data_IF_854835918698
#
_entry.id   IF_854835918698
#
_cell.length_a   1.000
_cell.length_b   1.000
_cell.length_c   1.000
_cell.angle_alpha   90.00
_cell.angle_beta   90.00
_cell.angle_gamma   90.00
#
_symmetry.space_group_name_H-M   'P 1'
#
loop_
_entity.id
_entity.type
_entity.pdbx_description
1 polymer ?
#
# COMPACT_ATOMS: atom_id res chain seq x y z
N UNK A 1 -21.41 -15.89 15.44
CA UNK A 1 -20.64 -17.01 14.17
C UNK A 1 -20.53 -18.40 14.97
N UNK A 2 -21.03 -19.17 14.33
CA UNK A 2 -20.65 -20.39 14.42
C UNK A 2 -21.17 -20.91 15.75
N UNK A 3 -22.50 -19.83 16.47
CA UNK A 3 -23.00 -20.71 17.89
C UNK A 3 -21.92 -20.06 19.16
N UNK A 4 -20.38 -19.47 18.55
CA UNK A 4 -19.77 -18.98 19.60
C UNK A 4 -19.28 -17.39 19.75
N UNK A 5 -18.94 -16.82 21.23
CA UNK A 5 -19.00 -15.67 21.15
C UNK A 5 -17.91 -15.69 22.57
N UNK A 6 -17.12 -14.54 22.39
CA UNK A 6 -16.29 -14.24 23.36
C UNK A 6 -17.44 -14.09 24.64
N UNK A 7 -16.57 -14.26 26.13
CA UNK A 7 -17.47 -13.62 26.96
C UNK A 7 -16.63 -12.51 27.49
N UNK A 8 -16.93 -11.34 26.86
CA UNK A 8 -16.30 -10.25 27.80
C UNK A 8 -16.13 -9.78 29.15
N UNK A 9 -16.56 -10.72 29.76
CA UNK A 9 -16.52 -10.59 31.51
C UNK A 9 -15.37 -11.45 31.62
N UNK A 10 -14.97 -12.57 30.98
CA UNK A 10 -14.07 -13.44 31.75
C UNK A 10 -12.69 -12.62 30.90
N UNK A 11 -12.98 -12.15 30.07
CA UNK A 11 -11.33 -11.89 29.22
C UNK A 11 -10.99 -10.69 30.78
N UNK A 12 -12.29 -9.29 30.84
CA UNK A 12 -11.82 -8.21 31.78
C UNK A 12 -11.28 -8.94 33.19
N UNK A 13 -11.97 -9.72 33.76
CA UNK A 13 -11.35 -11.08 34.70
C UNK A 13 -10.02 -10.97 34.54
N UNK A 14 -9.69 -12.12 33.76
CA UNK A 14 -8.46 -12.51 33.63
C UNK A 14 -7.41 -11.01 33.24
N UNK A 15 -7.55 -10.32 32.79
CA UNK A 15 -6.88 -8.88 33.04
C UNK A 15 -6.26 -8.16 33.60
N UNK A 16 -7.28 -8.88 35.08
CA UNK A 16 -7.70 -7.85 35.95
C UNK A 16 -6.02 -8.68 36.91
N UNK A 17 -6.37 -9.84 36.71
CA UNK A 17 -5.72 -11.28 37.78
C UNK A 17 -3.96 -11.30 36.78
N UNK A 18 -4.09 -10.86 35.66
CA UNK A 18 -2.79 -10.51 35.18
C UNK A 18 -2.14 -9.13 35.39
N UNK A 19 -2.32 -8.32 36.08
CA UNK A 19 -2.17 -6.95 36.03
C UNK A 19 -0.61 -6.44 36.40
N UNK A 20 0.26 -7.53 37.06
CA UNK A 20 1.77 -7.82 37.71
C UNK A 20 2.45 -8.51 36.34
N UNK A 21 2.59 -8.39 35.00
CA UNK A 21 3.39 -8.76 33.87
C UNK A 21 3.51 -7.79 33.42
N UNK A 22 4.76 -7.93 33.22
CA UNK A 22 5.87 -7.37 32.34
C UNK A 22 4.50 -6.83 30.60
N UNK A 23 4.65 -8.09 29.86
CA UNK A 23 3.61 -8.61 28.35
C UNK A 23 2.69 -9.31 28.56
N UNK A 24 1.28 -8.08 28.68
CA UNK A 24 0.30 -9.24 28.12
C UNK A 24 -0.50 -9.28 26.67
N UNK A 25 -0.86 -10.45 26.09
CA UNK A 25 -1.01 -10.39 24.74
C UNK A 25 -2.59 -11.06 24.73
N UNK A 26 -3.40 -10.34 23.93
CA UNK A 26 -4.83 -10.75 24.25
C UNK A 26 -5.64 -10.60 22.60
N UNK A 27 -6.11 -12.03 22.27
CA UNK A 27 -6.59 -11.84 21.06
C UNK A 27 -8.88 -12.33 21.30
N UNK A 28 -9.40 -11.98 21.05
CA UNK A 28 -10.74 -12.25 21.64
C UNK A 28 -11.42 -13.00 20.18
N UNK A 29 -10.53 -13.25 19.08
CA UNK A 29 -11.01 -13.88 17.76
C UNK A 29 -12.27 -13.96 17.35
N UNK A 30 -13.09 -12.98 17.90
CA UNK A 30 -14.18 -12.69 17.48
C UNK A 30 -15.06 -12.08 15.72
N UNK A 31 -13.57 -10.75 15.60
CA UNK A 31 -13.37 -10.33 14.04
C UNK A 31 -13.22 -11.34 12.97
N UNK A 32 -11.83 -12.30 13.76
CA UNK A 32 -11.75 -13.64 12.93
C UNK A 32 -13.00 -14.75 12.47
N UNK A 33 -13.89 -14.76 13.56
CA UNK A 33 -14.86 -15.63 13.28
C UNK A 33 -16.05 -15.24 12.86
N UNK A 34 -15.78 -13.79 12.59
CA UNK A 34 -16.98 -13.19 11.68
C UNK A 34 -16.46 -13.23 10.34
N UNK A 35 -15.48 -12.93 9.69
CA UNK A 35 -14.43 -13.30 8.97
C UNK A 35 -14.79 -14.46 7.73
N UNK A 36 -14.70 -15.51 8.92
CA UNK A 36 -14.66 -17.29 8.28
C UNK A 36 -16.13 -17.54 8.29
N UNK A 37 -16.95 -16.66 8.62
CA UNK A 37 -18.13 -17.22 8.81
C UNK A 37 -18.97 -16.33 7.41
N UNK A 38 -18.75 -14.91 7.02
CA UNK A 38 -18.80 -13.95 6.58
C UNK A 38 -19.69 -15.32 4.69
N UNK A 39 -18.45 -16.12 4.17
CA UNK A 39 -19.03 -16.50 3.21
C UNK A 39 -20.10 -17.42 2.95
N UNK A 40 -20.43 -18.48 4.40
CA UNK A 40 -21.22 -18.59 4.75
C UNK A 40 -23.18 -18.37 4.93
N UNK A 41 -22.92 -17.04 4.89
CA UNK A 41 -24.19 -16.10 5.16
C UNK A 41 -24.35 -15.18 4.13
N UNK A 42 -25.48 -14.72 4.20
CA UNK A 42 -26.06 -13.28 3.08
C UNK A 42 -25.31 -12.25 3.26
N UNK A 43 -25.21 -11.42 2.62
CA UNK A 43 -23.86 -9.75 2.64
C UNK A 43 -24.33 -9.32 4.14
N UNK A 44 -25.74 -9.09 4.03
CA UNK A 44 -26.37 -8.26 5.42
C UNK A 44 -26.30 -8.54 6.61
N UNK A 45 -26.08 -10.10 6.74
CA UNK A 45 -25.78 -10.67 8.36
C UNK A 45 -24.50 -10.61 8.11
N UNK A 46 -23.45 -10.98 7.39
CA UNK A 46 -22.15 -10.69 7.14
C UNK A 46 -22.11 -9.61 7.99
N UNK A 47 -22.42 -8.66 7.51
CA UNK A 47 -21.84 -6.98 7.45
C UNK A 47 -22.63 -7.12 9.33
N UNK A 48 -23.75 -7.54 9.44
CA UNK A 48 -23.94 -7.72 11.23
C UNK A 48 -23.34 -8.32 12.21
N UNK A 49 -22.47 -9.29 11.29
CA UNK A 49 -21.52 -10.17 12.32
C UNK A 49 -20.57 -9.77 12.61
N UNK A 50 -20.23 -8.76 11.35
CA UNK A 50 -18.37 -7.95 11.74
C UNK A 50 -18.31 -6.80 12.30
N UNK A 51 -20.14 -6.19 11.99
CA UNK A 51 -20.69 -5.01 13.03
C UNK A 51 -20.35 -5.27 14.71
N UNK A 52 -21.41 -6.46 15.45
CA UNK A 52 -21.17 -6.89 16.43
C UNK A 52 -19.62 -7.13 16.89
N UNK A 53 -19.08 -8.06 15.83
CA UNK A 53 -17.71 -8.74 16.31
C UNK A 53 -16.75 -7.20 17.29
N UNK A 54 -17.04 -5.67 16.37
CA UNK A 54 -16.70 -4.30 16.17
C UNK A 54 -16.63 -3.75 17.26
N UNK A 55 -18.30 -4.12 18.05
CA UNK A 55 -18.79 -3.44 18.94
C UNK A 55 -18.34 -4.21 20.25
N UNK A 56 -17.83 -5.42 20.34
CA UNK A 56 -17.06 -6.47 21.36
C UNK A 56 -16.17 -5.12 21.51
N UNK A 57 -15.24 -5.88 20.54
CA UNK A 57 -13.91 -5.00 20.91
C UNK A 57 -13.84 -3.64 21.10
N UNK A 58 -15.03 -2.70 20.68
CA UNK A 58 -14.47 -1.54 21.12
C UNK A 58 -15.27 -0.95 22.52
N UNK A 59 -15.77 -2.38 23.01
CA UNK A 59 -16.08 -2.52 24.73
C UNK A 59 -14.98 -2.80 25.30
N UNK A 60 -14.50 -4.02 24.96
CA UNK A 60 -13.44 -4.77 25.55
C UNK A 60 -11.66 -3.10 25.53
N UNK A 61 -11.34 -2.75 24.67
CA UNK A 61 -10.88 -1.72 24.42
C UNK A 61 -11.53 -0.75 25.48
N UNK A 62 -12.45 -0.81 25.82
CA UNK A 62 -13.25 0.87 27.24
C UNK A 62 -12.96 -0.02 28.56
N UNK A 63 -12.86 -0.88 28.45
CA UNK A 63 -12.26 -1.92 29.63
C UNK A 63 -11.13 -1.68 30.17
N UNK A 64 -9.97 -2.25 28.61
CA UNK A 64 -8.25 -2.30 28.92
C UNK A 64 -7.81 -0.43 29.38
N UNK A 65 -8.98 0.37 28.50
CA UNK A 65 -8.31 1.83 28.88
C UNK A 65 -9.02 2.58 30.33
N UNK A 66 -9.59 2.07 31.29
CA UNK A 66 -9.85 1.86 32.33
C UNK A 66 -8.76 0.84 33.46
N UNK A 67 -8.44 0.40 32.90
CA UNK A 67 -7.22 -0.36 33.56
C UNK A 67 -5.79 0.26 33.55
N UNK A 68 -5.81 0.62 31.87
CA UNK A 68 -4.21 1.37 31.07
C UNK A 68 -4.05 2.67 32.75
N UNK A 69 -2.31 1.84 33.61
CA UNK A 69 -1.55 3.03 33.74
C UNK A 69 -0.67 3.99 33.16
N UNK A 70 -0.33 4.88 33.77
CA UNK A 70 0.85 5.68 33.06
C UNK A 70 1.82 5.40 33.36
N UNK A 71 2.24 4.93 32.03
CA UNK A 71 3.79 4.26 31.63
C UNK A 71 3.41 3.17 30.99
N UNK A 72 1.90 2.67 31.40
CA UNK A 72 1.63 1.57 30.33
C UNK A 72 1.64 1.64 28.59
N UNK A 73 1.73 0.97 27.41
CA UNK A 73 1.81 0.63 26.62
C UNK A 73 0.94 0.45 25.78
N UNK A 74 -0.50 0.15 25.29
CA UNK A 74 -1.66 -0.64 24.53
C UNK A 74 -1.75 -0.41 23.23
N UNK A 75 -0.80 -1.43 22.39
CA UNK A 75 -0.98 -1.42 21.06
C UNK A 75 -2.27 -2.62 21.03
N UNK A 76 -3.31 -2.17 19.38
CA UNK A 76 -4.09 -2.83 18.58
C UNK A 76 -3.80 -2.70 17.66
N UNK A 77 -3.20 -4.50 16.88
CA UNK A 77 -2.61 -4.94 15.86
C UNK A 77 -3.80 -5.29 15.06
N UNK A 78 -4.20 -5.25 14.16
CA UNK A 78 -5.15 -6.14 12.88
C UNK A 78 -3.96 -6.80 12.58
N UNK A 79 -4.40 -7.94 12.18
CA UNK A 79 -3.23 -9.17 11.92
C UNK A 79 -3.65 -9.36 10.39
N UNK A 80 -4.85 -9.27 9.85
CA UNK A 80 -5.05 -9.56 8.94
C UNK A 80 -6.06 -9.01 8.36
N UNK A 81 -6.59 -8.35 6.98
CA UNK A 81 -7.13 -7.65 5.87
C UNK A 81 -8.54 -8.44 6.01
N UNK A 82 -9.84 -7.59 5.97
CA UNK A 82 -10.80 -8.44 5.64
C UNK A 82 -10.69 -8.76 3.81
N UNK A 83 -10.99 -9.70 3.68
CA UNK A 83 -10.84 -10.65 2.85
C UNK A 83 -11.82 -10.14 1.74
N UNK A 84 -12.99 -9.59 1.94
CA UNK A 84 -14.24 -9.17 0.90
C UNK A 84 -13.42 -7.43 0.29
N UNK A 85 -12.95 -7.02 1.54
CA UNK A 85 -12.56 -5.46 1.00
C UNK A 85 -10.95 -5.28 0.41
N UNK A 86 -10.63 -6.52 0.45
CA UNK A 86 -9.26 -6.85 -0.11
C UNK A 86 -9.35 -6.97 -1.72
N UNK A 87 -10.37 -8.30 -1.37
CA UNK A 87 -10.92 -8.58 -2.89
C UNK A 87 -11.38 -7.75 -3.70
N UNK A 88 -12.27 -7.03 -3.78
CA UNK A 88 -13.05 -6.05 -4.45
C UNK A 88 -12.45 -4.77 -4.23
N UNK A 89 -11.65 -4.22 -3.37
CA UNK A 89 -11.74 -3.07 -3.39
C UNK A 89 -9.89 -2.72 -3.36
N UNK A 90 -9.13 -3.76 -3.43
CA UNK A 90 -7.74 -3.73 -3.36
C UNK A 90 -7.46 -3.28 -1.92
N UNK A 91 -8.39 -3.16 -0.92
CA UNK A 91 -7.60 -2.99 0.77
C UNK A 91 -7.05 -3.60 1.37
N UNK A 92 -6.20 -4.08 1.61
CA UNK A 92 -4.89 -4.91 2.09
C UNK A 92 -3.98 -4.50 3.18
N UNK A 93 -4.09 -3.13 3.32
CA UNK A 93 -3.89 -2.32 4.98
C UNK A 93 -5.01 -2.87 6.25
N UNK A 94 -4.31 -3.13 7.09
CA UNK A 94 -4.96 -3.54 8.89
C UNK A 94 -4.84 -2.12 9.84
N UNK A 95 -5.50 -1.70 10.49
CA UNK A 95 -5.43 -0.40 11.35
C UNK A 95 -4.28 -1.21 12.23
N UNK A 96 -3.25 -0.19 12.78
CA UNK A 96 -2.30 -0.22 13.96
C UNK A 96 -2.93 0.97 15.03
N UNK A 97 -2.99 0.77 15.98
CA UNK A 97 -3.16 1.91 17.03
C UNK A 97 -2.64 1.46 18.47
N UNK A 98 -1.98 2.85 18.59
CA UNK A 98 -0.82 2.56 19.75
C UNK A 98 -1.84 3.52 20.56
N UNK A 99 -1.61 3.60 22.34
CA UNK A 99 -1.95 4.24 22.94
C UNK A 99 -1.21 4.82 24.54
N UNK A 100 -0.23 5.37 24.54
CA UNK A 100 0.26 5.42 25.40
C UNK A 100 1.45 7.10 25.31
N UNK A 101 2.20 7.19 26.52
CA UNK A 101 2.95 8.22 26.30
C UNK A 101 3.99 8.57 25.21
N UNK A 102 4.65 9.60 24.55
CA UNK A 102 4.69 9.90 23.35
C UNK A 102 3.53 9.84 21.70
N UNK A 103 2.94 9.15 21.98
CA UNK A 103 1.79 8.42 20.70
C UNK A 103 0.47 9.62 20.94
N UNK A 104 1.31 10.66 20.04
CA UNK A 104 -0.19 11.31 19.50
C UNK A 104 -0.47 11.77 17.79
N UNK A 105 -1.14 11.14 17.16
CA UNK A 105 -1.48 11.57 15.50
C UNK A 105 -1.25 10.14 14.67
N UNK A 106 -0.24 10.33 13.65
CA UNK A 106 -0.02 9.24 12.72
C UNK A 106 1.10 8.47 13.48
N UNK A 107 0.94 7.40 13.09
CA UNK A 107 2.24 6.32 12.83
C UNK A 107 3.07 6.58 11.79
N UNK A 108 4.31 6.30 12.42
CA UNK A 108 5.30 5.98 11.11
C UNK A 108 6.18 5.20 12.15
N UNK A 109 7.70 4.71 11.12
CA UNK A 109 8.33 4.24 10.97
C UNK A 109 9.86 4.60 9.99
N UNK A 110 10.85 4.58 10.59
CA UNK A 110 12.44 4.46 10.16
C UNK A 110 12.22 3.28 8.66
N UNK A 111 11.77 2.28 8.85
CA UNK A 111 11.51 0.76 8.38
C UNK A 111 10.38 1.21 7.32
N UNK A 112 9.76 1.74 6.78
CA UNK A 112 8.65 2.63 6.19
C UNK A 112 8.46 3.49 5.77
N UNK A 113 8.93 4.53 6.26
CA UNK A 113 9.49 5.98 5.94
C UNK A 113 8.31 6.89 5.21
N UNK A 114 6.78 6.15 5.81
CA UNK A 114 6.04 6.52 5.02
C UNK A 114 4.93 7.31 6.36
N UNK A 115 4.49 8.53 6.30
CA UNK A 115 3.48 8.95 7.36
C UNK A 115 2.34 7.77 7.24
N UNK A 116 1.78 7.62 8.15
CA UNK A 116 0.73 6.43 8.41
C UNK A 116 0.85 5.11 7.86
N UNK A 117 1.93 4.77 7.73
CA UNK A 117 2.25 3.48 7.07
C UNK A 117 2.90 3.00 7.71
N UNK A 118 3.17 1.30 8.59
CA UNK A 118 4.16 0.92 8.96
C UNK A 118 3.87 -0.88 9.08
N UNK A 119 5.29 -1.16 9.26
CA UNK A 119 5.26 -2.73 8.90
C UNK A 119 4.89 -3.09 10.02
N UNK A 120 4.45 -4.34 10.10
CA UNK A 120 4.00 -5.60 11.37
C UNK A 120 5.24 -6.05 12.21
N UNK A 121 6.90 -6.12 11.95
CA UNK A 121 7.74 -5.99 12.50
C UNK A 121 8.54 -4.95 13.14
N UNK A 122 7.59 -3.75 12.85
CA UNK A 122 7.87 -1.83 13.75
C UNK A 122 7.24 -2.50 14.83
N UNK A 123 6.50 -3.49 14.93
CA UNK A 123 5.64 -3.72 16.44
C UNK A 123 6.59 -4.36 17.47
N UNK A 124 7.17 -5.25 16.60
CA UNK A 124 8.59 -6.00 17.58
C UNK A 124 9.61 -5.25 18.10
N UNK A 125 9.97 -4.09 17.27
CA UNK A 125 10.60 -3.25 17.99
C UNK A 125 10.32 -2.47 18.96
N UNK A 126 8.94 -2.03 19.01
CA UNK A 126 8.64 -1.14 19.64
C UNK A 126 8.23 -1.75 21.08
N UNK A 127 7.70 -2.83 20.79
CA UNK A 127 8.01 -3.90 22.26
C UNK A 127 9.27 -3.64 23.02
N UNK A 128 10.04 -4.17 22.13
CA UNK A 128 11.39 -4.00 22.63
C UNK A 128 11.82 -2.67 23.45
N UNK A 129 11.41 -1.55 22.66
CA UNK A 129 12.10 -0.80 22.92
C UNK A 129 11.51 0.14 24.12
N UNK A 130 10.25 -0.32 24.39
CA UNK A 130 9.30 0.24 25.64
C UNK A 130 10.00 -0.87 26.78
N UNK A 131 10.78 -1.78 27.03
CA UNK A 131 11.46 -2.43 27.65
C UNK A 131 12.80 -2.20 27.47
N UNK A 132 13.32 -1.36 26.95
CA UNK A 132 14.55 -0.96 27.06
C UNK A 132 15.34 -2.23 26.50
N UNK A 133 15.07 -2.60 25.42
CA UNK A 133 15.47 -4.05 25.15
C UNK A 133 16.16 -3.91 23.56
N UNK A 134 15.30 -3.16 22.90
CA UNK A 134 16.03 -2.78 21.52
C UNK A 134 16.92 -2.55 21.40
N UNK A 135 17.49 -3.33 20.27
CA UNK A 135 19.40 -3.03 19.93
C UNK A 135 18.90 -3.18 18.53
N UNK A 136 19.88 -1.69 17.65
CA UNK A 136 19.76 -1.88 16.42
C UNK A 136 20.08 -3.05 15.62
N UNK A 137 19.97 -3.55 14.52
CA UNK A 137 20.91 -4.41 14.09
C UNK A 137 20.38 -5.53 13.82
N UNK A 138 19.94 -5.83 15.24
CA UNK A 138 19.79 -7.41 15.90
C UNK A 138 18.22 -8.20 15.27
N UNK A 139 17.49 -7.09 14.68
CA UNK A 139 15.74 -6.86 14.24
C UNK A 139 15.88 -6.45 13.41
N UNK A 140 14.73 -6.11 12.29
CA UNK A 140 15.01 -6.09 10.78
C UNK A 140 13.99 -4.96 11.25
N UNK A 141 12.81 -4.59 12.51
CA UNK A 141 11.66 -3.98 12.50
C UNK A 141 12.61 -2.47 13.01
N UNK A 142 11.67 -0.79 12.86
CA UNK A 142 12.38 -0.24 13.72
C UNK A 142 11.07 0.67 14.22
N UNK A 143 11.48 1.21 15.75
CA UNK A 143 10.14 0.78 16.66
C UNK A 143 9.21 2.37 15.95
N UNK A 144 7.95 2.44 16.27
CA UNK A 144 7.08 3.39 15.84
C UNK A 144 7.52 4.34 16.93
N UNK A 145 6.86 5.30 15.79
CA UNK A 145 7.12 7.23 16.39
C UNK A 145 5.30 7.34 15.61
N UNK A 146 5.39 8.66 16.83
CA UNK A 146 4.00 9.09 16.26
C UNK A 146 4.28 10.79 15.62
N UNK A 147 3.51 11.13 14.51
CA UNK A 147 3.43 12.58 14.00
C UNK A 147 2.42 13.26 14.23
N UNK A 148 2.25 14.03 14.89
CA UNK A 148 1.09 15.16 15.10
C UNK A 148 0.55 15.59 13.80
N UNK A 149 -0.84 15.40 13.39
CA UNK A 149 -0.92 15.65 12.46
C UNK A 149 -2.62 16.30 12.40
N UNK A 150 -3.22 17.55 11.98
CA UNK A 150 -4.65 17.95 12.22
C UNK A 150 -5.46 16.89 11.79
N UNK A 151 -5.79 16.48 11.45
CA UNK A 151 -6.51 15.10 10.70
C UNK A 151 -6.17 14.05 10.29
N UNK A 152 -5.67 13.06 11.50
CA UNK A 152 -5.32 11.85 10.95
C UNK A 152 -6.17 10.64 10.86
N UNK A 153 -7.04 10.40 10.93
CA UNK A 153 -8.05 9.99 10.25
C UNK A 153 -8.61 9.70 8.88
N UNK A 154 -8.94 11.40 8.74
CA UNK A 154 -8.90 11.54 7.32
C UNK A 154 -7.79 11.37 6.23
N UNK A 155 -6.52 11.82 7.26
CA UNK A 155 -5.57 11.15 6.28
C UNK A 155 -5.22 9.86 5.99
N UNK A 156 -5.49 9.16 7.11
CA UNK A 156 -5.24 7.59 6.84
C UNK A 156 -6.29 7.00 5.58
N UNK A 157 -7.76 7.88 6.18
CA UNK A 157 -8.71 7.12 4.45
C UNK A 157 -8.62 7.56 3.13
N UNK A 158 -7.93 8.87 3.23
CA UNK A 158 -7.28 9.53 1.82
C UNK A 158 -6.12 8.30 1.70
N UNK A 159 -5.18 8.01 1.67
CA UNK A 159 -4.09 7.62 1.54
C UNK A 159 -4.37 5.95 1.59
N UNK A 160 -5.22 5.15 2.06
CA UNK A 160 -5.47 3.78 2.34
C UNK A 160 -6.39 3.97 0.56
N UNK A 161 -7.32 4.66 0.53
CA UNK A 161 -8.41 4.56 -0.68
C UNK A 161 -7.13 4.79 -2.06
N UNK A 162 -6.44 5.56 -2.04
CA UNK A 162 -5.56 6.45 -3.05
C UNK A 162 -4.41 4.50 -3.53
N UNK A 163 -4.16 4.11 -2.34
CA UNK A 163 -2.86 2.94 -2.34
C UNK A 163 -3.97 1.66 -2.57
N UNK A 164 -5.34 1.82 -2.41
CA UNK A 164 -5.63 0.33 -3.00
C UNK A 164 -6.19 0.89 -4.33
N UNK A 165 -6.52 1.63 -4.98
CA UNK A 165 -6.97 2.27 -6.52
C UNK A 165 -5.67 2.07 -7.56
N UNK A 166 -4.58 2.37 -6.84
CA UNK A 166 -3.47 1.84 -7.13
C UNK A 166 -2.93 0.52 -7.27
N UNK A 167 -2.71 -0.59 -6.69
CA UNK A 167 -3.09 -1.67 -6.23
C UNK A 167 -4.43 -2.94 -7.49
N UNK A 168 -5.14 -2.16 -7.44
CA UNK A 168 -6.53 -2.75 -8.03
C UNK A 168 -6.19 -1.87 -9.80
N UNK A 169 -5.70 -1.28 -9.87
CA UNK A 169 -5.10 -0.86 -11.44
C UNK A 169 -3.64 -2.08 -11.80
N UNK A 170 -2.89 -2.09 -10.78
CA UNK A 170 -1.41 -2.58 -11.11
C UNK A 170 -1.37 -3.61 -11.72
N UNK A 171 -2.00 -4.41 -11.66
CA UNK A 171 -2.09 -5.92 -11.48
C UNK A 171 -2.30 -5.95 -13.36
N UNK A 172 -3.54 -5.55 -13.79
CA UNK A 172 -3.94 -5.59 -15.69
C UNK A 172 -3.54 -4.98 -16.05
N UNK A 173 -3.08 -3.45 -15.65
CA UNK A 173 -2.78 -2.62 -16.54
C UNK A 173 -0.89 -3.31 -16.86
N UNK A 174 -0.48 -3.68 -15.82
CA UNK A 174 1.25 -4.29 -16.35
C UNK A 174 0.92 -5.18 -17.09
N UNK A 175 -0.27 -6.60 -16.79
CA UNK A 175 -0.39 -7.24 -18.42
C UNK A 175 -0.73 -7.15 -19.52
N UNK A 176 -1.50 -6.18 -19.33
CA UNK A 176 -1.63 -5.62 -20.48
C UNK A 176 -0.82 -4.71 -21.22
N UNK A 177 -0.14 -4.26 -20.78
CA UNK A 177 1.55 -3.69 -21.05
C UNK A 177 2.12 -4.34 -21.80
N UNK A 178 2.62 -5.51 -20.79
CA UNK A 178 3.22 -6.43 -21.57
C UNK A 178 2.63 -7.02 -22.41
N UNK A 179 1.69 -7.35 -22.55
CA UNK A 179 0.48 -7.77 -23.92
C UNK A 179 1.08 -6.84 -25.00
N UNK A 180 0.62 -5.95 -24.97
CA UNK A 180 1.28 -5.02 -26.10
C UNK A 180 2.48 -4.84 -26.55
N UNK A 181 3.23 -4.64 -25.74
CA UNK A 181 4.90 -5.08 -26.28
C UNK A 181 5.02 -5.96 -26.59
N UNK A 182 4.88 -7.40 -26.40
CA UNK A 182 4.79 -8.44 -26.79
C UNK A 182 4.35 -8.31 -28.58
N UNK A 183 2.62 -7.98 -28.91
CA UNK A 183 2.18 -7.89 -30.00
C UNK A 183 3.21 -6.91 -30.90
N UNK A 184 3.30 -5.35 -30.16
CA UNK A 184 4.40 -5.01 -31.34
C UNK A 184 5.46 -5.50 -31.52
N UNK A 185 6.36 -6.20 -30.51
CA UNK A 185 7.99 -6.56 -31.36
C UNK A 185 7.31 -7.71 -32.48
N UNK A 186 6.59 -8.82 -31.84
CA UNK A 186 6.03 -9.77 -33.30
C UNK A 186 5.39 -8.40 -34.19
N UNK A 187 4.77 -7.56 -34.48
CA UNK A 187 4.41 -6.78 -35.31
C UNK A 187 5.55 -6.39 -35.68
N UNK A 188 6.95 -5.74 -34.87
CA UNK A 188 8.40 -5.16 -35.25
C UNK A 188 8.93 -6.31 -36.56
N UNK A 189 8.96 -7.52 -36.18
CA UNK A 189 9.14 -8.65 -36.61
C UNK A 189 8.97 -9.26 -38.24
N UNK A 190 7.65 -9.05 -38.09
CA UNK A 190 6.87 -9.24 -39.22
C UNK A 190 6.61 -8.38 -40.29
N UNK A 191 6.87 -7.30 -39.79
CA UNK A 191 7.31 -6.02 -40.73
C UNK A 191 8.95 -5.90 -41.40
N UNK A 192 9.54 -6.30 -40.66
CA UNK A 192 10.83 -6.70 -41.47
C UNK A 192 10.93 -7.79 -42.43
N UNK A 193 10.63 -8.78 -41.43
CA UNK A 193 10.41 -9.95 -42.55
C UNK A 193 9.57 -9.87 -44.40
N UNK A 194 8.27 -9.12 -43.90
CA UNK A 194 7.39 -9.16 -44.85
C UNK A 194 7.77 -7.64 -45.48
N UNK A 195 8.99 -7.21 -45.04
CA UNK A 195 8.95 -5.98 -46.24
C UNK A 195 7.93 -5.00 -46.05
N UNK A 196 7.08 -4.47 -44.75
CA UNK A 196 6.16 -3.55 -44.94
C UNK A 196 6.77 -1.92 -45.55
N UNK A 197 5.78 -1.34 -46.58
CA UNK A 197 6.49 -0.02 -47.09
C UNK A 197 5.72 1.01 -46.13
N UNK A 198 4.87 0.69 -45.18
CA UNK A 198 4.62 1.72 -44.55
C UNK A 198 4.90 1.11 -43.01
N UNK A 199 5.71 2.26 -42.10
CA UNK A 199 6.26 1.80 -40.64
C UNK A 199 5.47 2.93 -39.46
N UNK A 200 4.81 4.12 -40.01
CA UNK A 200 4.98 5.68 -39.47
C UNK A 200 4.12 5.19 -37.74
N UNK A 201 3.16 4.30 -38.47
CA UNK A 201 2.26 4.03 -37.17
C UNK A 201 2.74 3.09 -36.20
N UNK A 202 3.44 2.35 -36.45
CA UNK A 202 4.71 1.05 -36.01
C UNK A 202 5.45 1.49 -35.12
N UNK A 203 5.97 2.81 -35.69
CA UNK A 203 7.27 3.60 -35.02
C UNK A 203 6.43 4.53 -34.04
N UNK A 204 5.32 5.04 -34.16
CA UNK A 204 4.84 5.69 -33.22
C UNK A 204 3.90 5.24 -31.98
N UNK A 205 3.51 3.67 -32.12
CA UNK A 205 3.08 2.92 -30.94
C UNK A 205 4.31 2.40 -30.49
N UNK A 206 5.10 2.29 -30.93
CA UNK A 206 6.80 2.35 -30.02
C UNK A 206 7.27 2.95 -29.49
N UNK A 207 7.08 4.45 -30.02
CA UNK A 207 7.80 5.59 -29.31
C UNK A 207 6.47 5.86 -27.63
N UNK A 208 5.26 5.42 -28.00
CA UNK A 208 4.40 5.52 -27.16
C UNK A 208 4.39 4.17 -26.08
N UNK A 209 5.40 3.62 -26.47
CA UNK A 209 5.64 2.09 -25.02
C UNK A 209 6.57 2.50 -24.07
N UNK A 210 7.85 3.56 -25.08
CA UNK A 210 9.23 4.03 -24.46
C UNK A 210 8.40 4.73 -23.74
N UNK A 211 7.47 5.78 -23.88
CA UNK A 211 6.88 7.28 -23.07
C UNK A 211 6.47 6.38 -21.99
N UNK A 212 5.68 5.38 -21.94
CA UNK A 212 5.08 4.51 -20.67
C UNK A 212 5.80 5.12 -19.44
N UNK A 213 6.91 4.12 -18.80
CA UNK A 213 7.45 5.08 -17.99
C UNK A 213 7.48 6.45 -17.20
N UNK A 214 7.82 7.58 -18.32
CA UNK A 214 8.05 8.45 -18.36
C UNK A 214 6.01 8.72 -18.18
N UNK A 215 5.08 8.14 -18.61
CA UNK A 215 4.15 8.79 -18.52
C UNK A 215 3.39 8.38 -17.03
N UNK A 216 3.92 7.42 -16.57
CA UNK A 216 3.05 6.46 -15.34
C UNK A 216 3.61 7.26 -14.22
N UNK A 217 5.17 7.52 -14.59
CA UNK A 217 5.58 8.53 -13.22
C UNK A 217 5.04 9.72 -13.12
N UNK A 218 4.92 10.72 -14.02
CA UNK A 218 3.98 11.69 -14.12
C UNK A 218 2.25 11.99 -13.43
N UNK A 219 2.18 10.92 -14.36
CA UNK A 219 0.34 10.91 -13.71
C UNK A 219 0.41 9.77 -12.11
N UNK A 220 1.45 9.78 -11.41
CA UNK A 220 1.33 9.54 -10.26
C UNK A 220 1.13 10.78 -9.37
N UNK A 221 0.88 11.90 -9.76
CA UNK A 221 0.34 13.30 -9.18
C UNK A 221 -1.40 12.91 -9.32
N UNK A 222 -2.09 12.03 -9.54
CA UNK A 222 -3.47 11.97 -9.42
C UNK A 222 -3.44 10.38 -9.46
N UNK A 223 -3.08 9.84 -8.07
CA UNK A 223 -2.90 8.38 -8.00
C UNK A 223 -4.59 7.54 -8.49
N UNK A 224 -5.01 6.55 -8.95
CA UNK A 224 -6.41 5.88 -8.22
C UNK A 224 -7.53 6.48 -9.39
N UNK A 225 -6.86 7.47 -9.90
CA UNK A 225 -8.72 7.94 -10.87
C UNK A 225 -8.71 6.90 -12.08
N UNK A 226 -10.26 7.12 -12.18
CA UNK A 226 -10.64 6.37 -13.19
C UNK A 226 -10.18 6.98 -14.43
N UNK A 227 -9.75 8.25 -14.29
CA UNK A 227 -8.84 8.96 -15.72
C UNK A 227 -7.42 8.83 -16.02
N UNK A 228 -7.34 7.95 -15.19
CA UNK A 228 -5.41 7.07 -15.62
C UNK A 228 -5.62 7.14 -16.54
N UNK A 229 -5.98 5.90 -17.32
CA UNK A 229 -6.19 5.28 -18.49
C UNK A 229 -6.38 6.43 -19.82
N UNK A 230 -7.51 6.27 -19.52
CA UNK A 230 -7.38 8.08 -20.71
C UNK A 230 -6.30 8.86 -20.86
N UNK A 231 -5.30 9.24 -19.57
CA UNK A 231 -4.31 10.25 -19.47
C UNK A 231 -3.47 9.75 -19.72
N UNK A 232 -3.30 8.34 -19.66
CA UNK A 232 -1.82 7.73 -20.14
C UNK A 232 -1.85 7.24 -21.30
N UNK A 233 -2.78 7.18 -22.02
CA UNK A 233 -2.74 7.34 -23.29
C UNK A 233 -2.56 8.78 -24.44
N UNK A 234 -3.26 9.28 -23.70
CA UNK A 234 -3.28 10.73 -24.41
C UNK A 234 -1.67 11.09 -23.66
N UNK A 235 -1.27 11.01 -23.01
CA UNK A 235 0.10 11.69 -22.61
C UNK A 235 0.82 10.65 -23.15
N UNK A 236 1.24 9.89 -23.17
CA UNK A 236 2.12 8.76 -24.53
C UNK A 236 1.81 9.43 -25.74
N UNK A 237 0.90 9.71 -25.77
CA UNK A 237 0.61 10.00 -27.65
C UNK A 237 1.03 11.16 -28.08
N UNK A 238 0.65 12.75 -26.63
CA UNK A 238 1.17 13.69 -27.23
C UNK A 238 2.83 13.65 -27.34
N UNK A 239 3.99 12.60 -26.05
CA UNK A 239 4.86 12.70 -26.46
C UNK A 239 5.23 12.43 -27.57
N UNK A 240 4.85 10.56 -28.03
CA UNK A 240 4.74 10.49 -29.34
C UNK A 240 5.00 11.23 -30.53
N UNK A 241 4.13 11.92 -30.79
CA UNK A 241 3.62 13.16 -30.97
C UNK A 241 4.70 13.97 -31.41
N UNK A 242 5.12 14.77 -30.23
CA UNK A 242 6.48 15.70 -30.33
C UNK A 242 7.40 15.05 -30.67
N UNK A 243 7.34 13.69 -30.30
CA UNK A 243 8.93 13.43 -30.41
C UNK A 243 9.06 12.62 -32.49
N UNK A 244 8.41 12.28 -32.93
CA UNK A 244 8.01 11.57 -34.58
C UNK A 244 8.89 11.85 -35.36
N UNK A 245 9.22 13.37 -35.23
CA UNK A 245 10.31 13.82 -36.16
C UNK A 245 11.76 13.80 -36.07
N UNK A 246 11.79 13.27 -34.97
CA UNK A 246 13.38 13.08 -34.46
C UNK A 246 13.86 11.65 -34.58
N UNK A 247 15.16 11.60 -34.89
CA UNK A 247 15.49 10.25 -34.87
C UNK A 247 15.28 9.37 -33.78
N UNK A 248 14.95 7.95 -34.30
CA UNK A 248 14.67 7.06 -33.07
C UNK A 248 15.75 6.95 -31.95
N UNK A 249 16.76 7.16 -32.24
CA UNK A 249 18.22 6.87 -31.12
C UNK A 249 18.14 8.09 -30.54
N UNK A 250 17.54 9.07 -30.92
CA UNK A 250 17.78 10.31 -30.39
C UNK A 250 16.19 10.58 -29.30
N UNK A 251 15.45 9.99 -29.96
CA UNK A 251 13.78 10.27 -28.85
C UNK A 251 14.22 9.21 -28.34
N UNK A 252 14.52 7.86 -27.95
CA UNK A 252 15.06 6.78 -26.98
C UNK A 252 15.92 7.59 -25.89
N UNK A 253 17.14 8.42 -26.31
CA UNK A 253 17.96 8.68 -25.35
C UNK A 253 17.79 10.21 -24.21
N UNK A 254 16.48 10.66 -25.19
CA UNK A 254 16.05 11.68 -24.78
C UNK A 254 14.49 11.55 -23.32
N UNK A 255 14.20 10.53 -24.03
CA UNK A 255 13.21 10.40 -23.25
C UNK A 255 13.42 9.14 -21.98
N UNK A 256 14.89 8.44 -22.39
CA UNK A 256 15.49 7.57 -20.87
C UNK A 256 16.03 8.83 -20.25
N UNK A 257 17.05 9.57 -20.52
CA UNK A 257 17.49 10.53 -20.04
C UNK A 257 16.56 11.26 -19.18
N UNK A 258 15.25 11.65 -19.36
CA UNK A 258 13.83 13.09 -18.75
C UNK A 258 13.44 11.56 -18.03
N UNK A 259 13.01 10.76 -17.98
CA UNK A 259 12.61 9.52 -17.16
C UNK A 259 13.38 9.46 -15.82
N UNK A 260 14.87 9.16 -16.06
CA UNK A 260 16.06 9.37 -14.95
C UNK A 260 15.95 10.37 -14.21
N UNK A 261 16.07 11.74 -14.88
CA UNK A 261 16.11 12.67 -14.10
C UNK A 261 15.31 13.21 -13.37
N UNK A 262 13.79 12.77 -13.39
CA UNK A 262 12.36 13.17 -13.29
C UNK A 262 12.07 12.39 -11.64
N UNK A 263 12.83 10.42 -11.77
CA UNK A 263 13.12 9.79 -11.03
C UNK A 263 13.83 10.04 -10.12
N UNK A 264 15.28 10.61 -10.17
CA UNK A 264 16.21 11.24 -9.31
C UNK A 264 15.83 12.19 -8.90
N UNK A 265 15.09 13.17 -9.14
CA UNK A 265 14.27 14.78 -8.62
C UNK A 265 13.18 14.26 -7.84
N UNK A 266 12.43 13.24 -8.15
CA UNK A 266 11.21 12.38 -7.66
C UNK A 266 12.51 11.99 -6.17
N UNK A 267 13.09 11.24 -6.01
CA UNK A 267 13.31 10.70 -5.38
C UNK A 267 14.15 11.49 -4.08
N UNK A 268 15.03 12.35 -4.66
CA UNK A 268 15.40 13.57 -3.58
C UNK A 268 14.26 14.24 -2.78
N UNK A 269 13.63 14.58 -3.77
CA UNK A 269 11.71 15.05 -2.87
C UNK A 269 10.88 13.89 -1.97
N UNK A 270 11.77 13.03 -1.80
CA UNK A 270 10.97 11.87 -0.76
C UNK A 270 9.85 10.75 -1.82
N UNK A 271 10.15 11.00 -2.76
CA UNK A 271 9.47 9.61 -3.83
C UNK A 271 8.10 9.76 -3.48
N UNK A 272 7.61 10.77 -4.24
CA UNK A 272 6.29 11.04 -3.65
C UNK A 272 5.58 10.85 -5.41
N UNK A 273 5.78 10.81 -6.64
CA UNK A 273 5.07 10.29 -7.71
C UNK A 273 5.49 8.88 -8.04
N UNK A 274 7.11 8.21 -7.28
CA UNK A 274 7.11 6.75 -7.05
C UNK A 274 5.82 6.19 -6.33
N UNK A 275 5.80 6.72 -4.84
CA UNK A 275 4.67 5.79 -4.27
C UNK A 275 3.52 5.32 -4.92
N UNK A 276 3.39 6.52 -5.81
CA UNK A 276 2.19 6.92 -5.96
C UNK A 276 1.81 6.18 -7.89
N UNK A 277 2.50 5.72 -8.44
CA UNK A 277 2.79 5.52 -9.98
C UNK A 277 2.42 3.96 -9.89
N UNK A 278 2.21 3.76 -10.82
CA UNK A 278 1.57 1.91 -10.97
C UNK A 278 3.00 1.31 -11.18
N UNK A 279 4.48 1.75 -11.33
CA UNK A 279 5.26 1.11 -11.78
C UNK A 279 6.17 1.40 -10.62
N UNK A 280 5.64 2.41 -9.95
CA UNK A 280 6.43 2.49 -7.97
C UNK A 280 6.42 1.04 -7.87
N UNK A 281 7.05 1.15 -6.17
CA UNK A 281 6.93 0.24 -5.47
C UNK A 281 5.85 0.08 -4.34
N UNK A 282 5.54 -0.98 -4.41
CA UNK A 282 4.26 -1.24 -3.60
C UNK A 282 4.21 -1.19 -2.12
N UNK A 283 3.87 -0.63 -1.31
CA UNK A 283 4.00 -0.88 0.45
C UNK A 283 2.66 -1.39 0.83
N UNK A 284 1.81 -1.67 -0.11
CA UNK A 284 0.65 -2.90 0.69
C UNK A 284 1.28 -4.52 0.41
N UNK A 285 1.68 -4.53 -0.83
CA UNK A 285 2.70 -5.81 -1.11
C UNK A 285 3.39 -6.15 0.10
N UNK A 286 4.20 -4.94 0.72
CA UNK A 286 5.54 -5.11 1.28
C UNK A 286 7.05 -5.43 0.87
N UNK A 287 7.19 -5.97 -0.24
CA UNK A 287 8.31 -6.37 -0.94
C UNK A 287 9.37 -5.24 -0.46
N UNK A 288 9.02 -3.63 -0.98
CA UNK A 288 9.88 -2.63 -0.51
C UNK A 288 9.02 -1.61 -0.47
N UNK A 289 9.68 -0.64 0.69
CA UNK A 289 8.74 0.24 1.54
C UNK A 289 9.27 2.07 0.69
N UNK A 290 10.62 1.88 0.09
CA UNK A 290 11.39 2.97 -0.54
C UNK A 290 12.10 2.97 -1.60
N UNK A 291 12.56 3.69 -2.22
CA UNK A 291 14.02 2.98 -3.28
C UNK A 291 13.41 3.47 -4.87
N UNK A 292 14.20 2.96 -5.86
CA UNK A 292 13.39 2.70 -7.11
C UNK A 292 12.66 0.99 -6.87
N UNK A 293 11.23 1.41 -7.75
CA UNK A 293 10.86 0.58 -8.32
C UNK A 293 11.60 -0.62 -9.11
N UNK A 294 10.83 -1.71 -8.79
CA UNK A 294 11.95 -3.11 -9.88
C UNK A 294 10.94 -2.54 -11.26
N UNK A 295 10.09 -2.06 -11.67
CA UNK A 295 9.49 -1.87 -13.01
C UNK A 295 10.14 -0.44 -13.33
N UNK A 296 10.68 0.25 -12.74
CA UNK A 296 11.71 1.48 -13.03
C UNK A 296 12.98 0.99 -13.40
N UNK A 297 13.51 -0.75 -13.07
CA UNK A 297 14.74 -0.79 -13.70
C UNK A 297 15.75 -0.63 -12.09
N UNK A 298 15.03 -0.39 -11.04
CA UNK A 298 15.71 -0.19 -9.79
C UNK A 298 16.92 -1.15 -8.98
N UNK A 299 16.84 -2.53 -9.65
CA UNK A 299 17.13 -3.95 -9.63
C UNK A 299 18.72 -3.88 -9.82
#
# INVERSE_FOLDING_TARGET
PFGLQSDLREFVAAVRDYQDVDLLVIDLGDTSRAQDYFPLVVADKGEAFRRQALIQLDSFLGELLRLHKAGDLLLVVGLQADRALAREEGKLLVPVLVYGEGFQGLLTSPTTRRQGVVANIDVTATILQFFDLYRPGEIYGQPLVSLSHPDPQGYLLQREREMAAVYRLRSPLIKGFIAIIIILVGLSLAAFFFKWRNLSLLKLLLLMVVATPLALLVLGAIPGSLWLLPAWVALTLGVALALRRLEPVKAMVLLGAVTALLIVVDALLGAWLQQRSILGYDATAGPRYYGIGNEYMGA
#
